data_IF_102442424619
#
_entry.id   IF_102442424619
#
_cell.length_a   1.000
_cell.length_b   1.000
_cell.length_c   1.000
_cell.angle_alpha   90.00
_cell.angle_beta   90.00
_cell.angle_gamma   90.00
#
_symmetry.space_group_name_H-M   'P 1'
#
loop_
_entity.id
_entity.type
_entity.pdbx_description
1 polymer ?
#
# COMPACT_ATOMS: atom_id res chain seq x y z
N UNK A 1 -14.78 -2.77 -1.20
CA UNK A 1 -13.76 -3.52 -1.62
C UNK A 1 -13.17 -4.62 -0.71
N UNK A 2 -13.04 -5.58 -1.20
CA UNK A 2 -12.82 -6.99 0.56
C UNK A 2 -10.66 -6.53 0.47
N UNK A 3 -11.13 -7.28 1.76
CA UNK A 3 -9.65 -7.02 2.21
C UNK A 3 -8.61 -8.67 1.22
N UNK A 4 -7.33 -8.53 1.35
CA UNK A 4 -6.31 -9.02 0.99
C UNK A 4 -5.29 -8.85 2.30
N UNK A 5 -4.48 -10.26 1.91
CA UNK A 5 -3.35 -10.60 3.02
C UNK A 5 -2.65 -11.15 2.14
N UNK A 6 -1.26 -10.66 2.71
CA UNK A 6 -0.59 -11.22 2.00
C UNK A 6 0.94 -11.23 3.01
N UNK A 7 1.75 -12.40 2.86
CA UNK A 7 2.70 -13.11 3.50
C UNK A 7 4.45 -12.36 3.14
N UNK A 8 4.86 -11.73 4.07
CA UNK A 8 6.53 -11.32 3.54
C UNK A 8 6.93 -10.97 4.29
N UNK A 9 8.17 -9.95 3.69
CA UNK A 9 9.34 -9.47 4.65
C UNK A 9 8.76 -8.30 5.08
N UNK A 10 9.22 -7.42 6.32
CA UNK A 10 9.00 -6.42 6.73
C UNK A 10 10.23 -6.06 7.52
N UNK A 11 10.74 -4.97 6.69
CA UNK A 11 12.26 -3.99 7.75
C UNK A 11 11.68 -2.93 8.11
N UNK A 12 11.63 -2.92 9.55
CA UNK A 12 11.15 -1.78 10.40
C UNK A 12 11.89 -0.46 10.34
N UNK A 13 13.31 -0.66 9.79
CA UNK A 13 14.07 0.72 10.04
C UNK A 13 14.63 0.65 8.58
N UNK A 14 15.38 0.98 7.90
CA UNK A 14 16.13 1.18 6.81
C UNK A 14 17.47 0.19 6.71
N UNK A 15 17.81 -0.08 8.39
CA UNK A 15 19.46 -0.94 8.29
C UNK A 15 19.24 -2.52 9.08
N UNK A 16 17.51 -2.21 9.02
CA UNK A 16 16.95 -3.35 9.80
C UNK A 16 17.23 -4.89 9.03
N UNK A 17 16.83 -5.48 9.83
CA UNK A 17 17.28 -7.02 9.25
C UNK A 17 15.96 -7.36 9.25
N UNK A 18 15.16 -8.12 7.43
CA UNK A 18 13.79 -8.23 7.87
C UNK A 18 13.25 -9.07 8.63
N UNK A 19 11.98 -8.99 9.16
CA UNK A 19 10.99 -10.19 9.97
C UNK A 19 9.39 -10.87 9.05
N UNK A 20 9.54 -11.54 8.99
CA UNK A 20 8.43 -12.74 8.44
C UNK A 20 7.59 -11.91 9.26
N UNK A 21 6.12 -11.44 8.19
CA UNK A 21 5.06 -10.08 8.85
C UNK A 21 4.18 -10.64 7.53
N UNK A 22 2.46 -10.73 7.78
CA UNK A 22 2.00 -10.30 7.20
C UNK A 22 1.11 -9.22 6.85
N UNK A 23 0.62 -8.75 5.83
CA UNK A 23 0.14 -7.11 5.25
C UNK A 23 -0.96 -7.84 4.91
N UNK A 24 -2.09 -6.75 5.51
CA UNK A 24 -3.56 -6.98 4.96
C UNK A 24 -3.65 -5.98 4.64
N UNK A 25 -4.17 -5.58 3.30
CA UNK A 25 -4.82 -4.61 2.34
C UNK A 25 -6.33 -4.02 2.24
N UNK A 26 -6.45 -3.34 3.01
CA UNK A 26 -8.04 -2.72 2.91
C UNK A 26 -8.32 -1.54 1.72
N UNK A 27 -9.47 -1.07 1.37
CA UNK A 27 -9.52 -0.01 0.91
C UNK A 27 -9.63 1.42 1.49
N UNK A 28 -9.20 1.45 3.14
CA UNK A 28 -8.76 2.20 4.22
C UNK A 28 -7.87 2.00 4.69
N UNK A 29 -6.70 0.89 4.92
CA UNK A 29 -5.71 0.93 5.51
C UNK A 29 -4.49 0.06 4.91
N UNK A 30 -3.40 -0.12 5.80
CA UNK A 30 -2.60 -1.22 5.63
C UNK A 30 -1.56 -1.59 6.61
N UNK A 31 -2.21 -2.76 7.00
CA UNK A 31 -1.99 -3.16 7.88
C UNK A 31 -0.63 -4.08 8.42
N UNK A 32 0.09 -4.30 9.32
CA UNK A 32 1.45 -4.82 8.97
C UNK A 32 1.75 -5.94 10.40
N UNK A 33 0.96 -7.05 10.58
CA UNK A 33 1.72 -7.82 11.80
C UNK A 33 2.70 -8.74 11.50
N UNK A 34 3.68 -8.29 13.22
CA UNK A 34 4.78 -9.20 12.95
C UNK A 34 4.80 -9.65 14.52
N UNK A 35 6.09 -10.31 14.29
CA UNK A 35 6.40 -10.59 16.21
C UNK A 35 7.83 -9.48 16.43
N UNK A 36 7.89 -9.01 17.29
CA UNK A 36 9.65 -8.43 17.74
C UNK A 36 10.56 -9.26 18.45
N UNK A 37 12.01 -8.67 18.43
CA UNK A 37 12.63 -9.51 19.20
C UNK A 37 12.28 -10.27 20.43
N UNK A 38 11.45 -9.75 21.02
CA UNK A 38 11.20 -10.53 22.36
C UNK A 38 10.14 -11.52 21.87
N UNK A 39 9.71 -11.49 20.70
CA UNK A 39 8.50 -12.31 20.59
C UNK A 39 7.02 -11.50 21.01
N UNK A 40 6.89 -11.16 20.73
CA UNK A 40 5.53 -10.23 20.91
C UNK A 40 5.11 -9.71 20.21
N UNK A 41 3.67 -9.80 19.74
CA UNK A 41 3.23 -9.38 18.74
C UNK A 41 3.10 -7.90 18.76
N UNK A 42 3.35 -7.33 16.97
CA UNK A 42 3.15 -6.25 16.83
C UNK A 42 2.51 -5.41 15.60
N UNK A 43 1.40 -4.53 15.33
CA UNK A 43 0.40 -4.24 14.43
C UNK A 43 0.76 -2.96 14.27
N UNK A 44 1.02 -2.75 12.64
CA UNK A 44 1.20 -0.84 12.35
C UNK A 44 0.21 -0.82 11.42
N UNK A 45 -0.57 0.10 11.49
CA UNK A 45 -1.16 0.60 10.70
C UNK A 45 -1.60 2.12 10.27
N UNK A 46 -1.09 1.99 8.16
CA UNK A 46 -0.79 3.19 7.82
C UNK A 46 -1.64 3.13 6.82
N UNK A 47 -2.03 4.49 6.82
CA UNK A 47 -3.12 4.93 5.76
C UNK A 47 -2.32 5.07 4.53
N UNK A 48 -3.23 4.94 3.34
CA UNK A 48 -2.77 4.67 1.84
C UNK A 48 -2.49 6.22 1.49
N UNK A 49 -2.49 7.04 1.72
CA UNK A 49 -1.83 8.03 1.84
C UNK A 49 -0.07 8.25 2.48
N UNK A 50 -0.38 7.40 3.00
CA UNK A 50 1.44 7.66 3.94
C UNK A 50 2.62 6.61 3.32
N UNK A 51 1.80 5.99 2.20
CA UNK A 51 2.62 5.00 1.92
C UNK A 51 2.52 5.08 -0.24
N UNK A 52 4.51 4.81 -0.37
CA UNK A 52 4.69 4.68 -1.13
C UNK A 52 5.16 2.82 -1.95
N UNK A 53 4.15 2.78 -2.99
CA UNK A 53 4.14 1.78 -3.44
C UNK A 53 4.38 1.10 -4.78
N UNK A 54 5.65 0.38 -5.36
CA UNK A 54 5.97 0.18 -6.07
C UNK A 54 6.39 -1.23 -6.41
N UNK A 55 6.97 -1.58 -8.00
CA UNK A 55 7.05 -3.18 -7.99
C UNK A 55 8.50 -3.37 -8.09
N UNK A 56 9.13 -3.78 -7.82
CA UNK A 56 10.92 -4.32 -8.11
C UNK A 56 10.71 -5.30 -8.89
N UNK A 57 11.27 -4.95 -10.04
CA UNK A 57 11.13 -5.92 -11.69
C UNK A 57 12.26 -6.99 -11.23
N UNK A 58 13.96 -6.42 -10.59
CA UNK A 58 14.70 -6.85 -10.66
C UNK A 58 14.17 -8.20 -9.02
N UNK A 59 13.81 -7.99 -8.60
CA UNK A 59 13.63 -8.97 -7.34
C UNK A 59 11.98 -9.51 -7.15
N UNK A 60 11.23 -8.88 -8.62
CA UNK A 60 10.44 -9.71 -9.22
C UNK A 60 9.08 -9.49 -7.35
N UNK A 61 8.91 -8.23 -6.87
CA UNK A 61 8.68 -7.94 -5.48
C UNK A 61 8.05 -6.78 -5.78
N UNK A 62 6.56 -6.78 -4.79
CA UNK A 62 5.97 -5.53 -4.30
C UNK A 62 6.54 -5.41 -3.13
N UNK A 63 7.02 -3.85 -3.41
CA UNK A 63 7.38 -2.74 -2.33
C UNK A 63 6.44 -1.54 -2.07
N UNK A 64 6.07 -1.67 -0.40
CA UNK A 64 5.41 -0.49 0.54
C UNK A 64 6.51 0.02 1.09
N UNK A 65 6.17 1.51 1.15
CA UNK A 65 7.28 2.57 2.23
C UNK A 65 6.69 3.25 2.69
N UNK A 66 6.80 3.51 3.84
CA UNK A 66 6.27 4.25 4.58
C UNK A 66 6.99 5.24 4.68
N UNK A 67 6.43 6.91 4.23
CA UNK A 67 7.17 8.05 4.04
C UNK A 67 7.82 8.52 5.17
N UNK A 68 7.20 8.72 6.37
CA UNK A 68 7.95 9.26 7.71
C UNK A 68 8.86 8.25 8.29
N UNK A 69 8.58 6.78 8.59
CA UNK A 69 9.24 6.00 9.27
C UNK A 69 10.37 5.46 8.62
N UNK A 70 9.85 5.25 6.95
CA UNK A 70 10.98 4.55 6.14
C UNK A 70 10.69 3.14 6.16
N UNK A 71 9.83 2.58 7.07
CA UNK A 71 9.44 1.22 7.36
C UNK A 71 9.15 0.74 5.82
N UNK A 72 9.88 -0.51 5.41
CA UNK A 72 9.23 -1.03 4.44
C UNK A 72 8.49 -2.56 4.19
N UNK A 73 7.37 -3.12 3.46
CA UNK A 73 7.17 -4.02 3.77
C UNK A 73 7.26 -4.80 2.17
N UNK A 74 8.13 -6.12 1.85
CA UNK A 74 8.06 -6.15 0.50
C UNK A 74 7.32 -7.84 0.42
N UNK A 75 6.97 -8.40 -0.96
CA UNK A 75 6.24 -9.50 -0.91
C UNK A 75 6.68 -9.84 -2.13
N UNK A 76 6.66 -10.93 -2.72
CA UNK A 76 7.24 -11.93 -4.12
C UNK A 76 6.13 -11.99 -4.82
N UNK A 77 4.51 -11.16 -4.58
CA UNK A 77 3.56 -11.27 -5.17
C UNK A 77 3.15 -10.11 -6.10
N UNK A 78 2.99 -9.73 -7.49
CA UNK A 78 3.03 -8.66 -7.88
C UNK A 78 1.13 -8.30 -7.80
N UNK A 79 0.03 -9.48 -7.02
CA UNK A 79 -0.74 -9.04 -6.84
C UNK A 79 -0.77 -7.95 -5.56
N UNK A 80 -0.30 -7.92 -4.60
CA UNK A 80 -0.17 -6.96 -4.20
C UNK A 80 0.05 -5.74 -4.42
N UNK A 81 0.72 -5.16 -5.20
CA UNK A 81 0.91 -3.41 -5.71
C UNK A 81 -0.04 -3.64 -6.75
N UNK A 82 -0.35 -4.60 -7.50
CA UNK A 82 -1.83 -4.37 -8.37
C UNK A 82 -2.89 -3.93 -7.24
N UNK A 83 -3.12 -4.73 -6.57
CA UNK A 83 -4.28 -4.56 -5.79
C UNK A 83 -4.32 -3.36 -4.87
N UNK A 84 -3.19 -2.63 -4.13
CA UNK A 84 -2.72 -1.45 -3.64
C UNK A 84 -3.23 -0.28 -5.01
N UNK A 85 -2.45 -0.40 -5.82
CA UNK A 85 -3.12 0.48 -6.99
C UNK A 85 -4.38 1.00 -7.22
N UNK A 86 -5.35 -0.16 -6.72
CA UNK A 86 -6.66 -0.06 -6.92
C UNK A 86 -7.22 0.82 -5.84
N UNK A 87 -6.46 0.52 -4.78
CA UNK A 87 -7.21 0.96 -3.49
C UNK A 87 -6.75 2.52 -3.97
N UNK A 88 -5.66 2.65 -4.42
CA UNK A 88 -5.38 4.00 -4.76
C UNK A 88 -6.28 5.03 -5.98
N UNK A 89 -6.78 4.50 -6.36
CA UNK A 89 -7.56 4.94 -7.27
C UNK A 89 -8.83 5.26 -7.03
N UNK A 90 -9.37 4.32 -6.00
CA UNK A 90 -10.80 4.79 -5.75
C UNK A 90 -10.76 5.64 -4.19
N UNK A 91 -9.70 5.64 -3.79
CA UNK A 91 -9.36 7.33 -3.31
C UNK A 91 -8.97 8.42 -3.67
N UNK A 92 -8.90 7.65 -4.70
CA UNK A 92 -8.28 9.40 -5.72
C UNK A 92 -9.63 9.84 -6.40
N UNK A 93 -10.80 9.05 -6.49
CA UNK A 93 -11.80 9.05 -7.22
C UNK A 93 -13.09 10.04 -7.15
N UNK A 94 -13.60 9.95 -6.12
CA UNK A 94 -14.63 11.01 -5.59
C UNK A 94 -14.59 11.93 -6.23
N UNK A 95 -13.42 13.11 -6.35
CA UNK A 95 -13.62 14.33 -7.30
C UNK A 95 -13.53 13.74 -8.79
N UNK A 96 -13.25 12.97 -9.27
CA UNK A 96 -12.63 12.82 -10.56
C UNK A 96 -14.09 12.56 -11.04
N UNK A 97 -14.94 11.67 -10.28
CA UNK A 97 -16.34 11.42 -10.94
C UNK A 97 -17.40 12.05 -10.67
N UNK A 98 -16.81 13.37 -9.80
CA UNK A 98 -17.48 15.00 -9.95
C UNK A 98 -17.73 15.37 -11.63
N UNK A 99 -16.82 15.77 -11.51
CA UNK A 99 -16.18 16.26 -12.70
C UNK A 99 -15.96 15.45 -14.31
N UNK A 100 -16.53 14.05 -14.27
CA UNK A 100 -16.75 13.52 -15.44
C UNK A 100 -18.30 13.23 -15.37
N UNK A 101 -19.16 13.35 -14.60
CA UNK A 101 -20.83 13.37 -14.99
C UNK A 101 -20.59 15.09 -15.45
N UNK A 102 -20.72 14.87 -16.54
CA UNK A 102 -20.70 16.22 -17.56
C UNK A 102 -19.76 16.64 -17.99
N UNK A 103 -20.08 16.60 -17.85
CA UNK A 103 -19.00 16.95 -17.89
C UNK A 103 -18.50 16.78 -18.35
N UNK A 104 -18.35 17.09 -18.44
CA UNK A 104 -17.44 17.56 -18.69
C UNK A 104 -16.62 17.55 -18.44
N UNK A 105 -16.78 17.89 -18.44
CA UNK A 105 -15.64 17.78 -18.47
C UNK A 105 -15.46 18.03 -18.46
N UNK A 106 -15.43 18.06 -18.73
CA UNK A 106 -14.47 18.84 -18.56
C UNK A 106 -13.87 18.62 -18.91
N UNK A 107 -14.03 18.53 -18.18
CA UNK A 107 -13.46 18.57 -17.89
C UNK A 107 -12.85 18.92 -18.36
N UNK A 108 -12.64 18.72 -18.39
CA UNK A 108 -11.90 19.55 -18.03
C UNK A 108 -11.52 19.09 -18.07
N UNK A 109 -11.80 19.25 -18.31
CA UNK A 109 -11.37 19.36 -17.58
C UNK A 109 -9.94 19.53 -17.80
N UNK A 110 -10.45 18.97 -17.45
CA UNK A 110 -9.94 18.90 -17.59
C UNK A 110 -9.29 19.11 -16.78
N UNK A 111 -9.79 18.23 -16.69
CA UNK A 111 -8.97 18.21 -16.14
C UNK A 111 -8.83 18.12 -16.51
N UNK A 112 -9.14 17.31 -15.96
CA UNK A 112 -9.26 16.81 -15.70
C UNK A 112 -8.18 17.31 -16.39
#
# INVERSE_FOLDING_TARGET
LSMKTFSGQFYPTYFAFPREATLLLSDQLLSIGYHDEAGNPVRLVWKPSEVQGDFLMGEQCSRFIHFSSQAEFRVKNQEAIDYWEEIKKEHALPWHRKKRTGNFGFSFRNLS
#
